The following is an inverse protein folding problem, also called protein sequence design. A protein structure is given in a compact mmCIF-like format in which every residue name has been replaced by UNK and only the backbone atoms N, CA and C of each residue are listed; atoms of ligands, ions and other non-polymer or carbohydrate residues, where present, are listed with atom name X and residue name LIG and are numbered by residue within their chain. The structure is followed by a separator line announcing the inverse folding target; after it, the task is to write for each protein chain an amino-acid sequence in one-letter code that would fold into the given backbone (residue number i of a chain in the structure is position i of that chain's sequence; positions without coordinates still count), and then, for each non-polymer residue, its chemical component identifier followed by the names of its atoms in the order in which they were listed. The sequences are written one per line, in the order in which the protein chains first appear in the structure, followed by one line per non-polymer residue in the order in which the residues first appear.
data_IF_918668182081
#
_entry.id   IF_918668182081
#
_cell.length_a   1.000
_cell.length_b   1.000
_cell.length_c   1.000
_cell.angle_alpha   90.00
_cell.angle_beta   90.00
_cell.angle_gamma   90.00
#
_symmetry.space_group_name_H-M   'P 1'
#
loop_
_entity.id
_entity.type
_entity.pdbx_description
1 polymer ?
#
# COMPACT_ATOMS: atom_id res chain seq x y z
N UNK A 1 -12.81 -9.56 8.24
CA UNK A 1 -14.34 -9.15 7.68
C UNK A 1 -13.99 -9.13 6.25
N UNK A 2 -15.53 -10.14 5.52
CA UNK A 2 -15.54 -9.78 4.23
C UNK A 2 -16.08 -9.24 3.67
N UNK A 3 -15.88 -8.41 2.65
CA UNK A 3 -16.53 -6.81 2.16
C UNK A 3 -17.72 -7.77 0.84
N UNK A 4 -18.37 -6.91 1.17
CA UNK A 4 -19.91 -7.17 0.19
C UNK A 4 -19.53 -7.34 -1.18
N UNK A 5 -20.11 -8.10 -2.10
CA UNK A 5 -19.94 -7.76 -3.27
C UNK A 5 -20.43 -6.49 -3.97
N UNK A 6 -20.17 -5.90 -4.74
CA UNK A 6 -19.87 -4.48 -5.45
C UNK A 6 -20.20 -3.32 -4.59
N UNK A 7 -19.26 -3.63 -3.55
CA UNK A 7 -19.52 -2.66 -2.51
C UNK A 7 -18.67 -1.49 -2.38
N UNK A 8 -17.26 -1.91 -2.82
CA UNK A 8 -15.93 -0.70 -2.89
C UNK A 8 -15.80 -0.23 -4.10
N UNK A 9 -15.62 1.29 -4.49
CA UNK A 9 -15.74 2.57 -4.82
C UNK A 9 -14.21 2.29 -5.50
N UNK A 10 -13.10 2.10 -4.65
CA UNK A 10 -11.29 2.43 -5.15
C UNK A 10 -10.95 1.28 -4.46
N UNK A 11 -10.11 0.01 -5.02
CA UNK A 11 -9.14 -0.66 -4.90
C UNK A 11 -7.93 -0.05 -5.34
N UNK A 12 -7.25 0.21 -3.84
CA UNK A 12 -5.69 0.00 -4.23
C UNK A 12 -5.05 -0.88 -3.85
N UNK A 13 -4.95 -1.47 -5.04
CA UNK A 13 -3.91 -2.80 -4.65
C UNK A 13 -2.37 -2.44 -4.62
N UNK A 14 -2.18 -2.78 -3.35
CA UNK A 14 -0.45 -3.01 -2.90
C UNK A 14 0.11 -4.21 -3.13
N UNK A 15 -1.10 -5.24 -3.02
CA UNK A 15 -0.33 -6.83 -2.38
C UNK A 15 0.51 -7.16 -3.67
N UNK A 16 1.29 -8.19 -3.81
CA UNK A 16 2.00 -8.60 -4.87
C UNK A 16 1.07 -9.67 -5.50
N UNK A 17 0.27 -9.88 -5.74
CA UNK A 17 -1.19 -10.35 -6.68
C UNK A 17 -1.31 -10.11 -7.82
N UNK A 18 -0.20 -10.38 -8.88
CA UNK A 18 -0.42 -9.79 -10.69
C UNK A 18 -2.00 -9.79 -10.79
N UNK A 19 -2.40 -11.00 -10.39
CA UNK A 19 -3.79 -11.15 -11.12
C UNK A 19 -5.32 -10.57 -10.44
N UNK A 20 -5.16 -9.87 -9.10
CA UNK A 20 -6.08 -9.05 -8.49
C UNK A 20 -7.38 -8.36 -9.34
N UNK A 21 -6.79 -7.41 -10.33
CA UNK A 21 -7.82 -7.56 -10.99
C UNK A 21 -8.57 -8.69 -12.22
N UNK A 22 -7.86 -9.51 -12.40
CA UNK A 22 -8.61 -10.99 -13.21
C UNK A 22 -9.14 -11.89 -12.17
N UNK A 23 -9.69 -11.53 -11.14
CA UNK A 23 -10.01 -12.75 -10.21
C UNK A 23 -10.97 -11.36 -8.94
N UNK A 24 -10.92 -11.23 -7.71
CA UNK A 24 -11.77 -10.93 -6.83
C UNK A 24 -11.73 -9.12 -7.33
N UNK A 25 -10.91 -8.82 -7.55
CA UNK A 25 -11.28 -6.78 -7.70
C UNK A 25 -12.36 -6.30 -8.85
N UNK A 26 -12.93 -7.16 -9.55
CA UNK A 26 -14.17 -7.08 -10.44
C UNK A 26 -15.56 -7.15 -9.96
N UNK A 27 -14.99 -8.76 -8.74
CA UNK A 27 -16.79 -9.08 -7.89
C UNK A 27 -16.47 -8.01 -6.81
N UNK A 28 -15.84 -7.37 -6.58
CA UNK A 28 -15.72 -6.49 -5.46
C UNK A 28 -15.85 -5.20 -5.31
N UNK A 29 -15.90 -4.74 -6.86
CA UNK A 29 -16.07 -2.89 -7.14
C UNK A 29 -17.13 -2.93 -7.52
N UNK A 30 -17.71 -1.84 -6.76
CA UNK A 30 -18.99 -1.06 -7.56
C UNK A 30 -18.83 -1.12 -8.89
N UNK A 31 -20.11 -1.59 -9.63
CA UNK A 31 -20.31 -1.88 -10.72
C UNK A 31 -20.38 -0.68 -11.72
N UNK A 32 -20.09 -0.76 -13.05
CA UNK A 32 -19.77 0.64 -13.71
C UNK A 32 -19.22 2.17 -13.27
N UNK A 33 -19.20 1.99 -11.98
CA UNK A 33 -18.24 3.31 -11.74
C UNK A 33 -16.98 3.04 -10.41
N UNK A 34 -16.77 1.77 -9.87
CA UNK A 34 -15.65 0.94 -9.40
C UNK A 34 -14.27 1.24 -10.32
N UNK A 35 -13.58 1.45 -9.56
CA UNK A 35 -11.97 1.80 -9.94
C UNK A 35 -11.06 0.96 -9.39
N UNK A 36 -10.81 0.23 -10.39
CA UNK A 36 -8.79 -0.51 -9.63
C UNK A 36 -7.61 0.23 -9.88
N UNK A 37 -6.89 0.16 -9.45
CA UNK A 37 -5.29 1.11 -9.04
C UNK A 37 -4.69 0.35 -8.80
N UNK A 38 -3.67 0.30 -9.22
CA UNK A 38 -2.24 -1.30 -8.56
C UNK A 38 -1.00 -0.26 -8.63
N UNK A 39 0.03 -1.01 -7.50
CA UNK A 39 1.31 -0.72 -8.23
C UNK A 39 2.45 -1.72 -8.57
N UNK A 40 1.41 -2.84 -9.26
CA UNK A 40 2.10 -3.62 -9.87
C UNK A 40 1.65 -3.67 -11.15
N UNK A 41 2.31 -4.13 -12.20
CA UNK A 41 1.91 -4.79 -13.91
C UNK A 41 1.09 -5.82 -13.55
N UNK A 42 -0.21 -5.69 -14.21
CA UNK A 42 -1.19 -6.93 -14.06
C UNK A 42 -0.97 -7.77 -15.26
N UNK A 43 -1.14 -9.09 -14.67
CA UNK A 43 -0.95 -10.15 -15.27
C UNK A 43 -1.99 -10.34 -16.40
N UNK A 44 -0.99 -10.56 -17.77
CA UNK A 44 -1.33 -11.00 -19.14
C UNK A 44 -1.83 -12.32 -19.04
N UNK A 45 -3.07 -12.21 -20.39
CA UNK A 45 -3.73 -11.42 -20.62
C UNK A 45 -4.71 -11.52 -19.28
N UNK A 46 -4.98 -9.29 -19.41
CA UNK A 46 -5.92 -8.71 -19.05
C UNK A 46 -7.35 -9.23 -19.50
N UNK A 47 -8.34 -9.80 -18.03
CA UNK A 47 -9.24 -9.58 -18.52
C UNK A 47 -10.02 -8.31 -18.97
N UNK A 48 -11.22 -8.55 -19.48
CA UNK A 48 -12.20 -7.04 -19.58
C UNK A 48 -13.29 -6.77 -18.73
N UNK A 49 -13.47 -5.95 -18.45
CA UNK A 49 -14.51 -5.57 -17.15
C UNK A 49 -15.67 -6.02 -17.47
N UNK A 50 -16.40 -6.73 -16.45
CA UNK A 50 -17.11 -7.95 -16.39
C UNK A 50 -18.51 -7.14 -15.95
N UNK A 51 -18.31 -5.67 -15.16
CA UNK A 51 -19.40 -5.40 -14.82
C UNK A 51 -19.26 -3.76 -14.47
N UNK A 52 -18.73 -3.75 -15.71
CA UNK A 52 -18.46 -1.72 -16.01
C UNK A 52 -17.33 -1.01 -15.38
N UNK A 53 -16.53 -1.50 -13.97
CA UNK A 53 -15.70 -1.31 -13.28
C UNK A 53 -14.39 -1.08 -14.04
N UNK A 54 -13.72 0.17 -13.88
CA UNK A 54 -12.25 0.31 -15.05
C UNK A 54 -11.11 0.22 -13.63
N UNK A 55 -10.48 -0.63 -14.64
CA UNK A 55 -8.69 -0.92 -14.68
C UNK A 55 -8.31 0.92 -14.96
N UNK A 56 -7.73 1.30 -13.69
CA UNK A 56 -6.90 2.94 -14.12
C UNK A 56 -5.51 2.74 -14.11
N UNK A 57 -4.81 1.48 -14.30
CA UNK A 57 -3.45 0.87 -14.36
C UNK A 57 -2.58 1.53 -13.33
N UNK A 58 -1.67 1.45 -13.37
CA UNK A 58 -0.39 1.17 -12.71
C UNK A 58 -0.52 2.85 -12.17
N UNK A 59 -0.23 3.21 -10.94
CA UNK A 59 0.58 4.32 -10.20
C UNK A 59 1.53 3.98 -9.37
N UNK A 60 2.44 4.05 -10.39
CA UNK A 60 3.82 4.47 -9.92
C UNK A 60 4.14 5.83 -9.23
N UNK A 61 4.58 6.16 -7.94
CA UNK A 61 5.15 7.61 -7.42
C UNK A 61 6.34 8.08 -7.94
N UNK A 62 6.45 8.85 -8.77
CA UNK A 62 7.88 9.52 -9.31
C UNK A 62 8.10 10.15 -8.14
N UNK A 63 9.54 10.45 -7.45
CA UNK A 63 10.32 11.17 -6.50
C UNK A 63 9.98 12.88 -6.69
N UNK A 64 9.63 13.74 -5.92
CA UNK A 64 9.44 14.62 -6.27
C UNK A 64 8.57 15.47 -5.02
N UNK A 65 9.65 16.85 -4.71
CA UNK A 65 9.40 17.58 -3.46
C UNK A 65 8.32 17.86 -3.26
N UNK A 66 7.79 18.84 -4.28
CA UNK A 66 6.53 19.11 -3.93
C UNK A 66 5.59 18.29 -3.44
N UNK A 67 5.42 17.15 -3.91
CA UNK A 67 4.62 15.95 -3.67
C UNK A 67 4.96 15.76 -1.65
N UNK A 68 6.10 15.59 -1.54
CA UNK A 68 6.72 15.29 -0.50
C UNK A 68 6.44 16.53 0.71
N UNK A 69 6.52 17.75 0.50
CA UNK A 69 6.44 18.92 1.04
C UNK A 69 4.26 19.11 1.45
N UNK A 70 3.73 18.31 0.48
CA UNK A 70 2.20 17.99 0.88
C UNK A 70 1.80 16.81 1.76
N UNK A 71 2.34 16.11 2.09
CA UNK A 71 2.74 14.75 2.84
C UNK A 71 2.99 15.40 3.79
N UNK A 72 4.52 16.10 4.20
CA UNK A 72 4.61 16.52 5.27
C UNK A 72 3.59 17.18 5.87
N UNK A 73 2.89 18.10 5.51
CA UNK A 73 1.68 19.15 6.27
C UNK A 73 0.59 18.09 6.89
N UNK A 74 0.36 17.03 6.23
CA UNK A 74 -0.63 15.66 6.73
C UNK A 74 0.04 15.82 7.98
N UNK A 75 1.19 15.19 7.77
CA UNK A 75 1.96 14.62 9.40
C UNK A 75 2.03 15.38 10.52
N UNK A 76 2.61 16.84 10.15
CA UNK A 76 2.71 17.54 11.31
C UNK A 76 1.43 18.12 11.88
N UNK A 77 0.42 18.11 10.96
CA UNK A 77 -0.91 18.11 11.38
C UNK A 77 -1.64 17.04 12.24
N UNK A 78 -0.60 15.95 12.49
CA UNK A 78 -1.01 15.00 13.00
C UNK A 78 -2.74 14.04 11.95
N UNK A 79 -2.76 14.33 11.05
CA UNK A 79 -3.86 13.96 9.97
C UNK A 79 -3.47 12.26 9.28
N UNK A 80 -1.99 12.34 9.33
CA UNK A 80 -1.13 11.11 8.45
C UNK A 80 -0.29 11.00 9.65
N UNK A 81 -0.21 9.54 10.47
CA UNK A 81 0.54 8.99 10.93
C UNK A 81 1.12 6.99 10.39
N UNK A 82 2.61 7.36 10.14
CA UNK A 82 3.11 5.92 10.37
C UNK A 82 2.37 4.85 10.55
N UNK A 83 1.52 3.78 10.86
CA UNK A 83 1.49 2.86 11.45
C UNK A 83 2.54 2.15 11.70
N UNK A 84 3.56 2.55 13.12
CA UNK A 84 4.63 1.98 13.10
C UNK A 84 4.55 0.51 14.33
N UNK A 85 4.78 -0.62 13.74
CA UNK A 85 5.03 -1.92 14.70
C UNK A 85 6.06 -1.86 15.85
N UNK A 86 7.26 -1.72 15.78
CA UNK A 86 8.58 -1.39 15.99
C UNK A 86 9.59 -0.73 15.93
N UNK A 87 10.38 -0.37 16.93
CA UNK A 87 11.59 0.32 16.58
C UNK A 87 12.34 -0.49 17.17
N UNK A 88 13.49 -0.50 16.41
CA UNK A 88 14.89 -1.33 16.40
C UNK A 88 16.20 -0.38 16.28
N UNK A 89 17.24 -0.86 17.36
CA UNK A 89 18.40 -0.04 17.15
C UNK A 89 18.87 -0.38 16.55
N UNK A 90 19.74 0.17 15.51
CA UNK A 90 20.98 -0.53 14.41
C UNK A 90 21.48 -1.70 14.72
N UNK A 91 22.11 -2.23 15.77
CA UNK A 91 22.76 -3.31 16.51
C UNK A 91 21.87 -4.60 16.36
N UNK A 92 20.23 -3.96 16.30
CA UNK A 92 19.72 -5.13 16.47
C UNK A 92 18.40 -5.45 15.00
N UNK A 93 19.02 -4.83 13.84
CA UNK A 93 18.85 -4.96 12.12
C UNK A 93 18.60 -6.55 11.80
N UNK A 94 19.42 -7.44 12.68
CA UNK A 94 19.38 -8.89 12.21
C UNK A 94 18.15 -9.65 12.82
N UNK A 95 17.81 -9.10 14.03
CA UNK A 95 16.33 -9.43 14.97
C UNK A 95 15.31 -8.66 13.73
N UNK A 96 15.31 -7.26 13.81
CA UNK A 96 14.35 -6.73 12.69
C UNK A 96 13.74 -7.52 11.92
N UNK A 97 14.92 -7.76 10.40
CA UNK A 97 15.46 -8.63 9.52
C UNK A 97 14.32 -9.81 9.28
N UNK A 98 14.66 -10.46 10.64
CA UNK A 98 13.98 -11.76 10.81
C UNK A 98 12.26 -11.86 10.64
N UNK A 99 11.76 -10.45 11.83
CA UNK A 99 10.31 -10.22 12.25
C UNK A 99 9.50 -10.01 10.61
N UNK A 100 10.31 -8.73 10.09
CA UNK A 100 10.12 -8.92 8.97
C UNK A 100 9.67 -9.76 7.42
N UNK A 101 10.74 -11.08 7.83
CA UNK A 101 10.91 -12.08 6.44
C UNK A 101 9.90 -13.00 7.45
N UNK A 102 9.66 -13.10 8.69
CA UNK A 102 8.25 -13.69 9.17
C UNK A 102 7.17 -13.23 8.82
N UNK A 103 6.68 -12.56 8.04
CA UNK A 103 5.54 -11.80 7.86
C UNK A 103 4.21 -11.42 9.37
N UNK A 104 5.20 -11.23 10.59
CA UNK A 104 4.26 -11.09 11.15
C UNK A 104 4.32 -9.22 11.44
N UNK A 105 5.30 -8.55 10.87
CA UNK A 105 5.03 -7.17 11.21
C UNK A 105 3.56 -6.70 10.59
N UNK A 106 2.89 -5.52 11.67
CA UNK A 106 1.88 -4.76 10.80
C UNK A 106 2.18 -3.43 10.85
N UNK A 107 2.92 -2.67 9.27
CA UNK A 107 2.79 -1.81 9.15
C UNK A 107 4.21 -1.59 9.04
N UNK A 108 5.05 -0.64 9.39
CA UNK A 108 6.45 -0.34 9.30
C UNK A 108 7.28 -0.87 10.60
N UNK A 109 8.47 -1.75 10.37
CA UNK A 109 9.68 -1.58 11.06
C UNK A 109 10.31 -0.63 10.85
N UNK A 110 11.09 0.15 11.78
CA UNK A 110 11.95 1.05 11.99
C UNK A 110 13.34 0.62 12.78
N UNK A 111 14.39 1.42 11.91
CA UNK A 111 15.69 1.48 12.55
C UNK A 111 15.96 2.83 13.18
N UNK A 112 16.48 2.63 14.37
CA UNK A 112 17.07 4.20 14.77
C UNK A 112 18.88 3.99 14.44
N UNK A 113 19.05 4.52 13.91
CA UNK A 113 20.60 5.07 13.44
C UNK A 113 21.34 5.90 14.12
N UNK A 114 20.63 6.68 14.60
CA UNK A 114 21.79 7.97 15.60
C UNK A 114 20.71 7.45 17.11
N UNK A 115 21.94 7.30 18.05
CA UNK A 115 21.34 7.76 19.80
C UNK A 115 21.09 9.33 19.66
N UNK A 116 20.18 9.55 20.61
CA UNK A 116 19.08 10.80 20.75
C UNK A 116 19.77 12.06 21.25
N UNK A 117 21.52 11.89 21.22
CA UNK A 117 22.90 12.78 21.51
C UNK A 117 23.66 12.86 20.48
N UNK A 118 23.83 12.64 19.42
CA UNK A 118 24.23 13.03 18.02
C UNK A 118 23.39 14.66 17.56
N UNK A 119 23.35 15.76 17.91
CA UNK A 119 22.93 16.68 17.61
C UNK A 119 24.48 18.03 17.99
#
# INVERSE_FOLDING_TARGET
DVLEKHSVDVIYDCGMEAAAWNHDAQLTLKKETGRFVTLLPIAEPVQPAMFGAKNVGEILVHPSAKDLDAITKYIENGEVTPAVDSIYPLEKLLTALAKLKGRHARGKLVIRVASDGAQ
#
